data_IF_347771038532
#
_entry.id   IF_347771038532
#
_cell.length_a   1.000
_cell.length_b   1.000
_cell.length_c   1.000
_cell.angle_alpha   90.00
_cell.angle_beta   90.00
_cell.angle_gamma   90.00
#
_symmetry.space_group_name_H-M   'P 1'
#
loop_
_entity.id
_entity.type
_entity.pdbx_description
1 polymer ?
#
# COMPACT_ATOMS: atom_id res chain seq x y z
N UNK A 1 -10.16 -16.16 -11.53
CA UNK A 1 -10.12 -17.17 -11.66
C UNK A 1 -8.83 -17.45 -10.34
N UNK A 2 -9.17 -18.81 -8.95
CA UNK A 2 -8.88 -18.91 -8.16
C UNK A 2 -7.33 -19.64 -8.56
N UNK A 3 -6.77 -20.03 -10.03
CA UNK A 3 -5.90 -20.66 -10.60
C UNK A 3 -4.68 -18.99 -10.54
N UNK A 4 -5.07 -18.04 -10.29
CA UNK A 4 -3.91 -17.02 -10.65
C UNK A 4 -3.49 -16.70 -9.50
N UNK A 5 -3.88 -17.01 -8.07
CA UNK A 5 -3.60 -16.75 -6.92
C UNK A 5 -1.95 -17.55 -6.50
N UNK A 6 -0.88 -16.59 -6.29
CA UNK A 6 0.39 -17.28 -5.87
C UNK A 6 0.28 -17.35 -4.64
N UNK A 7 0.67 -18.14 -3.73
CA UNK A 7 0.58 -18.28 -2.18
C UNK A 7 1.83 -18.01 -1.90
N UNK A 8 2.32 -17.60 -0.74
CA UNK A 8 4.01 -17.68 -0.05
C UNK A 8 3.84 -18.41 1.01
N UNK A 9 3.10 -18.89 1.55
CA UNK A 9 2.45 -19.13 2.81
C UNK A 9 3.31 -20.53 2.65
N UNK A 10 3.82 -21.42 1.99
CA UNK A 10 4.63 -22.55 1.63
C UNK A 10 5.17 -22.69 1.57
N UNK A 11 6.03 -21.24 1.40
CA UNK A 11 7.59 -20.88 1.70
C UNK A 11 8.11 -19.76 2.61
N UNK A 12 8.12 -20.07 3.78
CA UNK A 12 8.21 -19.07 4.86
C UNK A 12 9.25 -17.98 4.31
N UNK A 13 8.59 -16.47 4.34
CA UNK A 13 9.80 -15.63 3.78
C UNK A 13 10.19 -14.52 4.44
N UNK A 14 11.13 -14.09 4.67
CA UNK A 14 11.73 -13.18 6.10
C UNK A 14 12.01 -12.14 5.70
N UNK A 15 10.62 -11.68 5.73
CA UNK A 15 10.15 -9.73 5.54
C UNK A 15 11.22 -8.85 6.27
N UNK A 16 12.22 -9.08 7.00
CA UNK A 16 13.06 -8.46 8.00
C UNK A 16 14.60 -8.42 7.08
N UNK A 17 14.37 -8.80 6.19
CA UNK A 17 15.21 -8.94 4.95
C UNK A 17 15.70 -7.38 4.46
N UNK A 18 16.84 -6.97 4.06
CA UNK A 18 16.67 -5.35 3.48
C UNK A 18 16.74 -5.57 2.05
N UNK A 19 16.03 -6.69 1.33
CA UNK A 19 15.89 -6.56 0.13
C UNK A 19 14.32 -5.54 -0.39
N UNK A 20 13.70 -5.99 0.53
CA UNK A 20 12.25 -5.45 1.16
C UNK A 20 11.95 -3.95 1.46
N UNK A 21 10.90 -3.53 0.85
CA UNK A 21 10.57 -2.20 1.58
C UNK A 21 8.97 -2.60 1.73
N UNK A 22 8.01 -1.52 2.03
CA UNK A 22 6.90 -1.63 2.78
C UNK A 22 6.26 -0.52 2.30
N UNK A 23 5.31 -0.41 1.31
CA UNK A 23 4.19 0.27 1.32
C UNK A 23 2.51 0.29 2.29
N UNK A 24 1.81 1.07 3.04
CA UNK A 24 0.88 0.69 2.98
C UNK A 24 -0.64 2.03 2.44
N UNK A 25 -1.56 1.36 2.22
CA UNK A 25 -2.68 1.88 1.41
C UNK A 25 -4.13 1.75 2.36
N UNK A 26 -4.57 2.75 2.61
CA UNK A 26 -5.94 2.99 2.87
C UNK A 26 -7.43 3.15 2.18
N UNK A 27 -7.68 2.70 1.78
CA UNK A 27 -9.32 3.50 1.53
C UNK A 27 -10.19 3.25 2.36
N UNK A 28 -10.62 4.97 3.06
CA UNK A 28 -11.09 4.70 4.42
C UNK A 28 -13.24 4.44 4.02
N UNK A 29 -13.47 4.62 2.61
CA UNK A 29 -14.45 4.12 2.32
C UNK A 29 -15.56 4.92 2.94
N UNK A 30 -15.31 6.37 3.29
CA UNK A 30 -16.26 7.24 4.28
C UNK A 30 -17.54 8.10 3.30
N UNK A 31 -18.34 7.03 2.23
CA UNK A 31 -19.34 7.11 1.38
C UNK A 31 -20.50 7.38 2.29
N UNK A 32 -21.36 7.72 1.40
CA UNK A 32 -22.73 8.52 1.96
C UNK A 32 -23.87 7.74 2.71
N UNK A 33 -23.45 6.38 2.54
CA UNK A 33 -24.28 5.82 3.27
C UNK A 33 -23.47 4.41 4.67
N UNK A 34 -23.89 5.32 6.23
CA UNK A 34 -23.18 4.71 6.72
C UNK A 34 -23.02 3.74 7.17
N UNK A 35 -24.35 2.98 6.49
CA UNK A 35 -24.15 1.28 7.33
C UNK A 35 -23.60 0.13 6.46
N UNK A 36 -23.68 0.38 5.42
CA UNK A 36 -22.73 -0.52 4.25
C UNK A 36 -21.54 -0.80 4.31
N UNK A 37 -20.39 0.28 3.95
CA UNK A 37 -19.13 0.35 3.49
C UNK A 37 -18.24 -0.24 4.23
N UNK A 38 -17.42 -1.04 3.95
CA UNK A 38 -16.37 -1.57 4.79
C UNK A 38 -15.03 -0.45 4.21
N UNK A 39 -14.21 -0.68 5.23
CA UNK A 39 -12.88 0.49 5.27
C UNK A 39 -11.88 -0.57 4.78
N UNK A 40 -10.91 -0.43 3.92
CA UNK A 40 -10.03 -1.47 3.95
C UNK A 40 -8.25 -0.67 4.13
N UNK A 41 -7.58 -2.11 4.47
CA UNK A 41 -6.32 -1.42 4.88
C UNK A 41 -5.54 -2.22 4.21
N UNK A 42 -4.44 -2.05 3.26
CA UNK A 42 -3.66 -3.53 2.48
C UNK A 42 -1.91 -2.71 3.05
N UNK A 43 -1.29 -3.57 3.83
CA UNK A 43 0.02 -3.67 3.77
C UNK A 43 0.58 -4.81 2.51
N UNK A 44 1.72 -4.03 2.29
CA UNK A 44 2.73 -4.62 0.98
C UNK A 44 3.86 -4.71 0.81
N UNK A 45 4.79 -5.90 1.00
CA UNK A 45 6.18 -5.95 0.93
C UNK A 45 6.30 -6.18 -0.60
N UNK A 46 7.66 -5.36 -1.27
CA UNK A 46 8.00 -5.58 -2.67
C UNK A 46 9.27 -5.61 -2.08
N UNK A 47 9.87 -7.01 -3.11
CA UNK A 47 11.42 -7.34 -3.18
C UNK A 47 11.97 -6.46 -4.59
N UNK A 48 13.15 -6.13 -3.96
CA UNK A 48 13.84 -4.87 -4.42
C UNK A 48 14.31 -5.36 -5.83
N UNK A 49 15.03 -6.76 -5.93
CA UNK A 49 15.44 -7.54 -6.35
C UNK A 49 14.68 -8.07 -7.75
N UNK A 50 13.58 -8.68 -7.45
CA UNK A 50 12.43 -9.10 -8.44
C UNK A 50 11.38 -8.27 -8.99
N UNK A 51 11.35 -7.11 -8.47
CA UNK A 51 9.77 -6.98 -8.28
C UNK A 51 8.72 -7.32 -7.64
N UNK A 52 9.12 -8.54 -7.05
CA UNK A 52 7.64 -9.15 -6.58
C UNK A 52 7.20 -8.58 -5.57
N UNK A 53 5.95 -8.57 -5.85
CA UNK A 53 5.08 -7.92 -4.55
C UNK A 53 4.13 -9.06 -3.50
N UNK A 54 4.24 -8.42 -2.28
CA UNK A 54 3.69 -9.53 -1.41
C UNK A 54 2.41 -8.96 -0.28
N UNK A 55 1.32 -9.12 -0.25
CA UNK A 55 0.47 -9.21 0.40
C UNK A 55 0.42 -9.35 2.04
N UNK A 56 0.80 -8.61 2.98
CA UNK A 56 1.50 -9.07 4.11
C UNK A 56 0.14 -9.19 5.13
N UNK A 57 -0.32 -7.62 4.88
CA UNK A 57 -1.81 -7.64 5.50
C UNK A 57 -2.76 -7.10 4.70
N UNK A 58 -4.01 -7.62 4.85
CA UNK A 58 -5.46 -6.94 4.65
C UNK A 58 -6.51 -6.83 5.82
N UNK A 59 -6.82 -5.97 6.23
CA UNK A 59 -7.51 -5.84 7.18
C UNK A 59 -8.65 -4.97 6.53
N UNK A 60 -9.93 -5.72 6.35
CA UNK A 60 -11.04 -4.97 5.57
C UNK A 60 -12.00 -5.48 6.26
N UNK A 61 -12.82 -4.38 6.98
CA UNK A 61 -13.55 -4.54 8.26
C UNK A 61 -14.35 -3.51 7.75
N UNK A 62 -15.99 -3.28 8.77
CA UNK A 62 -16.93 -2.26 8.95
C UNK A 62 -16.09 -1.55 10.00
N UNK A 63 -15.79 -0.18 10.10
CA UNK A 63 -14.94 0.83 11.09
C UNK A 63 -15.67 1.51 11.41
N UNK A 64 -15.66 2.57 12.35
CA UNK A 64 -15.38 3.72 12.50
C UNK A 64 -14.25 4.63 11.82
N UNK A 65 -14.28 5.84 11.28
CA UNK A 65 -13.28 6.20 11.10
C UNK A 65 -12.20 6.65 11.69
N UNK A 66 -12.53 6.72 13.25
CA UNK A 66 -11.11 7.00 14.07
C UNK A 66 -10.74 5.47 14.60
N UNK A 67 -11.50 4.47 14.59
CA UNK A 67 -11.16 3.19 13.88
C UNK A 67 -10.19 3.05 12.87
N UNK A 68 -10.64 3.31 12.04
CA UNK A 68 -9.16 3.04 10.62
C UNK A 68 -8.15 3.95 11.40
N UNK A 69 -8.59 4.87 11.59
CA UNK A 69 -6.76 5.70 11.89
C UNK A 69 -5.90 5.13 12.93
N UNK A 70 -6.21 4.51 13.86
CA UNK A 70 -5.63 3.69 14.40
C UNK A 70 -5.11 2.44 14.21
N UNK A 71 -5.73 1.74 13.44
CA UNK A 71 -5.36 0.65 12.83
C UNK A 71 -4.34 1.05 11.72
N UNK A 72 -3.92 1.73 11.36
CA UNK A 72 -3.29 2.59 10.51
C UNK A 72 -2.04 2.75 11.47
N UNK A 73 -2.45 3.58 12.30
CA UNK A 73 -1.10 3.46 12.82
C UNK A 73 -0.98 2.42 13.75
N UNK A 74 -1.24 1.15 14.49
CA UNK A 74 -0.66 0.36 14.90
C UNK A 74 -0.14 -0.84 13.57
N UNK A 75 -0.79 -0.76 12.55
CA UNK A 75 0.30 -1.49 11.47
C UNK A 75 1.74 -1.08 11.62
N UNK A 76 1.49 0.18 11.69
CA UNK A 76 2.90 0.85 10.76
C UNK A 76 3.83 0.44 12.21
N UNK A 77 3.32 0.71 13.55
CA UNK A 77 4.46 0.30 14.82
C UNK A 77 4.35 -1.48 14.60
N UNK A 78 3.46 -2.61 14.36
CA UNK A 78 3.62 -3.39 14.09
C UNK A 78 5.22 -4.04 13.06
N UNK A 79 4.74 -3.22 11.97
CA UNK A 79 6.09 -3.14 11.24
C UNK A 79 7.38 -2.86 11.27
N UNK A 80 7.47 -1.47 12.06
CA UNK A 80 8.55 -1.31 13.16
C UNK A 80 9.07 -2.48 13.91
N UNK A 81 8.19 -2.95 15.01
CA UNK A 81 8.43 -3.97 15.49
C UNK A 81 9.30 -5.64 15.17
N UNK A 82 8.57 -5.90 13.75
CA UNK A 82 8.60 -7.10 13.61
C UNK A 82 9.38 -7.27 12.35
N UNK A 83 9.38 -5.96 11.49
CA UNK A 83 10.33 -6.28 10.31
C UNK A 83 11.88 -5.08 10.60
N UNK A 84 11.82 -4.58 11.59
CA UNK A 84 12.28 -3.45 11.58
C UNK A 84 12.42 -2.70 10.87
N UNK A 85 11.16 -2.36 10.34
CA UNK A 85 11.27 -1.19 8.95
C UNK A 85 9.88 -0.65 9.05
N UNK A 86 10.02 0.57 8.43
CA UNK A 86 8.65 1.95 8.50
C UNK A 86 7.97 1.47 7.26
N UNK A 87 6.83 2.33 6.99
CA UNK A 87 6.15 2.28 5.25
C UNK A 87 7.38 3.18 4.71
N UNK A 88 7.48 3.04 3.62
CA UNK A 88 8.46 3.68 2.83
C UNK A 88 7.38 4.96 2.43
N UNK A 89 6.27 4.52 2.04
CA UNK A 89 4.61 5.31 1.37
C UNK A 89 3.64 4.77 2.39
N UNK A 90 2.76 5.52 2.60
CA UNK A 90 1.12 5.36 3.20
C UNK A 90 0.13 5.90 2.19
N UNK A 91 0.00 5.44 1.07
CA UNK A 91 -1.22 5.87 0.29
C UNK A 91 -3.09 6.08 1.10
N UNK A 92 -3.03 7.64 0.94
CA UNK A 92 -4.67 7.57 1.13
C UNK A 92 -5.60 7.79 0.17
N UNK A 93 -6.46 7.51 -0.03
CA UNK A 93 -7.70 7.89 -1.22
C UNK A 93 -8.37 8.84 -0.36
N UNK A 94 -8.16 10.19 -1.24
CA UNK A 94 -8.72 11.56 -0.92
C UNK A 94 -9.31 12.27 -1.60
N UNK A 95 -11.27 11.47 -1.73
CA UNK A 95 -12.02 11.92 -2.74
C UNK A 95 -12.61 13.19 -1.90
N UNK A 96 -13.08 14.02 -2.62
CA UNK A 96 -14.48 14.99 -1.61
C UNK A 96 -13.87 15.45 -0.09
N UNK A 97 -14.64 14.62 1.14
CA UNK A 97 -14.47 14.98 2.48
C UNK A 97 -12.92 14.54 3.28
N UNK A 98 -12.33 13.47 2.38
CA UNK A 98 -11.76 12.55 3.45
C UNK A 98 -10.22 13.27 3.35
N UNK A 99 -10.01 14.32 2.76
CA UNK A 99 -8.96 15.74 3.13
C UNK A 99 -8.82 15.35 4.47
N UNK A 100 -10.11 15.80 5.59
CA UNK A 100 -10.06 15.80 6.59
C UNK A 100 -9.54 14.17 7.44
N UNK A 101 -9.89 13.41 6.91
CA UNK A 101 -9.34 12.08 7.80
C UNK A 101 -7.51 12.00 7.30
N UNK A 102 -6.95 12.17 6.48
CA UNK A 102 -5.65 12.23 5.71
C UNK A 102 -4.86 13.22 6.95
N UNK A 103 -5.36 14.44 6.73
CA UNK A 103 -5.14 15.55 8.38
C UNK A 103 -4.95 14.87 9.44
N UNK A 104 -6.16 14.37 9.93
CA UNK A 104 -6.34 13.99 11.33
C UNK A 104 -5.67 12.57 11.53
N UNK A 105 -5.22 11.90 10.30
CA UNK A 105 -4.06 10.88 10.82
C UNK A 105 -2.66 10.79 10.59
N UNK A 106 -2.25 11.87 10.14
CA UNK A 106 -1.13 12.91 9.83
C UNK A 106 -0.97 13.36 11.51
N UNK A 107 -1.70 14.14 11.88
CA UNK A 107 -1.81 14.59 13.14
C UNK A 107 -1.47 13.44 14.34
N UNK A 108 -2.46 12.55 14.67
CA UNK A 108 -2.53 11.68 15.44
C UNK A 108 -1.38 10.99 15.50
N UNK A 109 -0.71 10.18 14.29
CA UNK A 109 0.34 9.38 13.86
C UNK A 109 1.51 10.28 14.42
N UNK A 110 1.45 11.72 14.33
CA UNK A 110 2.65 12.49 14.69
C UNK A 110 2.64 12.36 16.46
N UNK A 111 1.73 13.01 16.94
CA UNK A 111 1.21 12.79 18.32
C UNK A 111 1.40 11.56 19.09
N UNK A 112 1.89 10.10 18.44
CA UNK A 112 2.02 8.96 18.62
C UNK A 112 3.48 8.74 18.36
N UNK A 113 4.45 9.55 17.70
CA UNK A 113 5.53 9.40 17.58
C UNK A 113 6.08 8.24 16.79
N UNK A 114 4.37 7.67 15.87
CA UNK A 114 4.50 7.23 14.79
C UNK A 114 4.89 8.10 13.60
N UNK A 115 6.11 7.74 12.60
CA UNK A 115 6.34 8.17 11.23
C UNK A 115 5.38 7.45 10.43
N UNK A 116 4.26 7.81 10.08
CA UNK A 116 3.76 7.44 8.46
C UNK A 116 3.75 8.51 7.35
N UNK A 117 4.70 8.24 6.06
CA UNK A 117 4.79 8.70 5.19
C UNK A 117 3.22 9.18 3.84
N UNK A 118 2.46 9.99 4.27
CA UNK A 118 1.34 9.66 4.13
C UNK A 118 1.61 10.19 2.77
N UNK A 119 0.92 9.75 1.42
CA UNK A 119 0.79 10.30 0.30
C UNK A 119 -0.85 9.66 -0.10
N UNK A 120 -1.41 11.44 -0.82
CA UNK A 120 -2.51 11.35 -1.14
C UNK A 120 -2.96 10.62 -2.72
N UNK A 121 -3.68 9.72 -2.80
CA UNK A 121 -4.37 9.32 -3.99
C UNK A 121 -5.35 9.84 -4.27
N UNK A 122 -5.52 10.68 -5.68
CA UNK A 122 -6.17 10.75 -6.29
C UNK A 122 -7.06 10.56 -7.47
N UNK A 123 -7.78 9.21 -7.25
CA UNK A 123 -9.06 8.77 -8.00
C UNK A 123 -9.44 9.41 -9.31
N UNK A 124 -9.32 9.57 -9.93
CA UNK A 124 -9.90 10.65 -11.34
C UNK A 124 -10.64 9.49 -12.28
N UNK A 125 -10.31 8.17 -12.10
CA UNK A 125 -10.24 7.08 -13.42
C UNK A 125 -11.99 5.98 -13.01
N UNK A 126 -11.94 5.67 -14.06
CA UNK A 126 -13.16 4.69 -13.73
C UNK A 126 -12.81 3.22 -12.45
N UNK A 127 -13.79 3.10 -11.65
CA UNK A 127 -13.12 2.49 -10.51
C UNK A 127 -12.69 0.58 -11.45
N UNK A 128 -13.53 0.29 -11.88
CA UNK A 128 -13.40 -0.80 -12.63
C UNK A 128 -12.57 -1.27 -13.27
N UNK A 129 -11.87 -0.09 -14.03
CA UNK A 129 -10.86 -0.57 -14.87
C UNK A 129 -9.74 -0.02 -14.23
N UNK A 130 -9.63 0.66 -13.10
CA UNK A 130 -8.50 0.48 -12.25
C UNK A 130 -8.16 -0.44 -11.71
N UNK A 131 -9.35 -1.41 -11.33
CA UNK A 131 -9.21 -3.09 -10.16
C UNK A 131 -8.97 -3.61 -11.21
N UNK A 132 -9.10 -3.54 -12.10
CA UNK A 132 -8.70 -4.97 -13.87
C UNK A 132 -7.55 -4.82 -13.97
N UNK A 133 -7.05 -3.87 -13.86
CA UNK A 133 -5.30 -3.51 -14.15
C UNK A 133 -4.60 -4.13 -13.11
N UNK A 134 -5.25 -4.82 -11.92
CA UNK A 134 -4.42 -5.84 -11.25
C UNK A 134 -4.36 -6.69 -12.05
N UNK A 135 -5.26 -7.38 -12.92
CA UNK A 135 -5.37 -9.36 -13.09
C UNK A 135 -4.09 -9.54 -14.38
N UNK A 136 -3.63 -8.85 -15.12
CA UNK A 136 -2.24 -9.24 -15.35
C UNK A 136 -1.00 -9.57 -14.63
N UNK A 137 -0.94 -8.54 -13.24
CA UNK A 137 -0.22 -8.84 -12.43
C UNK A 137 -0.64 -9.74 -11.79
N UNK A 138 -1.73 -10.29 -11.48
CA UNK A 138 -1.88 -11.52 -10.52
C UNK A 138 -2.21 -12.75 -11.03
N UNK A 139 -2.04 -12.55 -12.46
CA UNK A 139 -2.53 -13.60 -13.39
C UNK A 139 -0.39 -14.06 -13.81
N UNK A 140 0.58 -13.38 -13.40
CA UNK A 140 1.63 -13.38 -14.00
C UNK A 140 2.30 -13.76 -12.90
N UNK A 141 1.99 -13.74 -11.31
CA UNK A 141 2.39 -14.30 -10.37
C UNK A 141 3.30 -13.25 -9.72
N UNK A 142 3.43 -11.75 -10.02
CA UNK A 142 3.92 -10.75 -9.70
C UNK A 142 3.61 -10.51 -8.69
N UNK A 143 2.11 -10.77 -7.97
CA UNK A 143 1.51 -9.92 -6.31
C UNK A 143 1.36 -11.78 -6.14
N UNK A 144 1.72 -11.55 -4.77
CA UNK A 144 1.66 -12.88 -3.93
C UNK A 144 0.71 -12.95 -3.10
N UNK A 145 0.18 -13.54 -2.62
CA UNK A 145 -0.69 -13.85 -1.61
C UNK A 145 -0.62 -14.47 -0.05
N UNK A 146 -1.25 -14.18 0.37
CA UNK A 146 -1.06 -14.70 2.27
C UNK A 146 -2.76 -15.73 2.07
N UNK A 147 -2.99 -16.90 2.01
CA UNK A 147 -4.14 -17.82 2.89
C UNK A 147 -5.18 -17.39 3.46
N UNK A 148 -4.02 -16.25 4.79
CA UNK A 148 -4.73 -15.65 5.88
C UNK A 148 -6.12 -14.74 4.82
N UNK A 149 -5.87 -13.95 4.11
CA UNK A 149 -6.10 -12.40 3.72
C UNK A 149 -7.35 -13.37 2.85
N UNK A 150 -8.90 -14.02 3.46
CA UNK A 150 -10.17 -14.64 3.06
C UNK A 150 -10.80 -13.19 2.01
N UNK A 151 -11.24 -12.64 2.70
CA UNK A 151 -11.67 -11.66 2.72
C UNK A 151 -11.57 -10.75 1.11
N UNK A 152 -9.95 -10.73 1.20
CA UNK A 152 -9.94 -9.93 0.28
C UNK A 152 -9.64 -10.66 -1.13
N UNK A 153 -9.06 -12.22 -1.00
CA UNK A 153 -9.51 -13.36 -1.72
C UNK A 153 -10.42 -13.39 -2.66
N UNK A 154 -11.61 -13.18 -1.69
CA UNK A 154 -12.81 -13.67 -2.73
C UNK A 154 -13.50 -12.47 -2.62
N UNK A 155 -13.01 -10.78 -2.25
CA UNK A 155 -13.60 -9.86 -2.90
C UNK A 155 -12.62 -9.75 -4.56
N UNK A 156 -11.57 -10.51 -4.13
CA UNK A 156 -11.07 -10.89 -6.42
C UNK A 156 -11.21 -11.68 -6.70
N UNK A 157 -12.10 -12.89 -6.33
CA UNK A 157 -12.85 -13.65 -7.20
C UNK A 157 -14.24 -13.54 -8.12
N UNK A 158 -14.83 -12.68 -6.75
CA UNK A 158 -15.63 -12.06 -7.09
C UNK A 158 -16.45 -11.11 -7.82
N UNK A 159 -14.85 -9.77 -8.17
CA UNK A 159 -14.99 -8.87 -8.63
C UNK A 159 -14.93 -9.20 -10.29
N UNK A 160 -15.91 -8.06 -11.19
CA UNK A 160 -16.67 -7.40 -10.53
C UNK A 160 -18.29 -7.41 -10.15
N UNK A 161 -18.39 -8.51 -10.09
CA UNK A 161 -19.95 -8.60 -9.84
C UNK A 161 -20.07 -9.16 -8.79
N UNK A 162 -19.05 -8.94 -7.47
CA UNK A 162 -19.32 -8.93 -5.92
C UNK A 162 -20.05 -7.46 -5.68
N UNK A 163 -20.56 -8.18 -4.42
CA UNK A 163 -21.40 -6.39 -3.98
C UNK A 163 -19.98 -5.89 -3.26
N UNK A 164 -18.88 -5.84 -2.66
CA UNK A 164 -18.28 -5.24 -1.92
C UNK A 164 -16.42 -5.29 -2.95
N UNK A 165 -15.77 -4.26 -3.26
CA UNK A 165 -14.77 -4.43 -3.79
C UNK A 165 -13.63 -3.37 -2.94
N UNK A 166 -14.01 -3.26 -1.80
CA UNK A 166 -12.96 -2.42 -0.95
C UNK A 166 -11.47 -2.58 -0.86
N UNK A 167 -11.22 -3.77 -0.95
CA UNK A 167 -10.06 -4.51 -0.77
C UNK A 167 -9.33 -4.92 -1.87
N UNK A 168 -10.03 -4.87 -3.36
CA UNK A 168 -9.09 -4.58 -4.30
C UNK A 168 -9.27 -3.74 -4.94
N UNK A 169 -9.42 -2.30 -4.34
CA UNK A 169 -9.35 -0.81 -4.55
C UNK A 169 -8.03 -0.79 -3.68
N UNK A 170 -8.04 -0.76 -2.18
CA UNK A 170 -7.11 -0.72 -1.42
C UNK A 170 -5.59 -1.13 -1.89
N UNK A 171 -5.61 -2.92 -2.18
CA UNK A 171 -4.67 -3.42 -3.18
C UNK A 171 -4.18 -2.93 -4.78
N UNK A 172 -4.70 -1.99 -5.50
CA UNK A 172 -4.75 -1.71 -6.09
C UNK A 172 -3.84 -0.26 -6.16
N UNK A 173 -4.33 0.61 -5.09
CA UNK A 173 -3.60 1.87 -4.47
C UNK A 173 -2.28 1.27 -3.67
N UNK A 174 -2.22 0.25 -2.97
CA UNK A 174 -0.93 0.07 -2.64
C UNK A 174 0.39 -0.50 -3.58
N UNK A 175 -0.86 -1.01 -4.25
CA UNK A 175 0.64 -1.55 -5.86
C UNK A 175 0.93 -0.13 -6.59
N UNK A 176 0.12 0.41 -6.95
CA UNK A 176 0.79 2.40 -7.48
C UNK A 176 1.76 2.89 -6.63
N UNK A 177 1.33 2.98 -4.97
CA UNK A 177 2.34 3.31 -4.22
C UNK A 177 3.41 2.64 -4.34
N UNK A 178 3.32 1.62 -4.02
CA UNK A 178 4.48 0.55 -4.34
C UNK A 178 5.50 0.89 -5.69
N UNK A 179 5.36 1.08 -7.16
CA UNK A 179 5.46 1.40 -7.92
C UNK A 179 6.35 3.00 -7.80
N UNK A 180 5.24 3.99 -7.51
CA UNK A 180 5.48 5.28 -7.42
C UNK A 180 7.02 5.03 -6.18
N UNK A 181 6.98 4.32 -5.20
CA UNK A 181 8.27 3.89 -4.21
C UNK A 181 9.29 3.39 -4.65
N UNK A 182 8.89 3.04 -5.47
CA UNK A 182 10.28 2.46 -6.21
C UNK A 182 11.01 3.17 -7.07
N UNK A 183 10.65 4.18 -7.96
CA UNK A 183 10.57 5.52 -9.09
C UNK A 183 11.56 6.34 -8.59
N UNK A 184 10.67 6.89 -7.22
CA UNK A 184 11.97 7.89 -6.52
C UNK A 184 13.29 7.46 -5.68
N UNK A 185 13.21 6.37 -5.05
CA UNK A 185 14.77 5.93 -4.72
C UNK A 185 15.58 5.64 -5.48
N UNK A 186 15.49 5.91 -7.52
CA UNK A 186 16.20 6.53 -7.99
C UNK A 186 16.88 7.68 -8.48
N UNK A 187 15.72 8.45 -8.05
CA UNK A 187 15.65 9.64 -8.58
C UNK A 187 16.99 10.46 -7.32
N UNK A 188 16.71 10.47 -6.44
CA UNK A 188 17.99 10.51 -5.42
C UNK A 188 19.17 9.94 -5.54
N UNK A 189 19.31 8.92 -5.91
CA UNK A 189 20.59 8.52 -6.75
C UNK A 189 21.61 9.20 -7.49
N UNK A 190 20.57 9.63 -8.39
CA UNK A 190 21.12 10.48 -9.59
C UNK A 190 21.25 11.72 -9.52
N UNK A 191 20.63 12.20 -8.85
CA UNK A 191 20.83 13.80 -8.29
C UNK A 191 21.84 14.15 -7.45
N UNK A 192 22.27 13.02 -6.81
CA UNK A 192 23.22 13.18 -5.41
C UNK A 192 24.65 12.92 -6.52
N UNK A 193 24.87 11.83 -7.10
CA UNK A 193 25.72 11.48 -8.34
C UNK A 193 26.47 12.96 -9.15
N UNK A 194 25.05 13.59 -9.81
CA UNK A 194 24.98 14.71 -10.65
C UNK A 194 26.09 15.91 -9.71
N UNK A 195 25.25 16.16 -8.66
CA UNK A 195 25.93 17.22 -7.31
C UNK A 195 27.45 17.00 -7.51
N UNK A 196 27.73 15.55 -6.99
CA UNK A 196 29.32 15.57 -6.67
C UNK A 196 30.00 15.87 -8.07
N UNK A 197 29.48 15.18 -9.02
CA UNK A 197 30.56 15.74 -10.78
C UNK A 197 30.77 17.03 -10.92
N UNK A 198 29.65 17.80 -10.44
CA UNK A 198 29.80 19.25 -11.12
C UNK A 198 30.84 20.00 -9.72
N UNK A 199 30.39 19.37 -8.76
CA UNK A 199 31.74 19.98 -7.47
C UNK A 199 32.96 20.10 -7.86
N UNK A 200 33.21 18.66 -8.69
CA UNK A 200 34.74 18.48 -9.08
C UNK A 200 35.27 18.93 -9.99
N UNK A 201 34.03 19.23 -11.22
CA UNK A 201 34.70 19.88 -12.61
C UNK A 201 34.74 21.96 -11.93
N UNK A 202 34.25 22.13 -11.16
CA UNK A 202 34.57 23.69 -10.48
C UNK A 202 35.71 23.96 -9.43
N UNK A 203 36.17 22.78 -9.70
CA UNK A 203 37.29 22.91 -7.77
C UNK A 203 38.67 22.98 -8.73
N UNK A 204 38.85 22.37 -10.52
CA UNK A 204 39.99 22.08 -11.23
C UNK A 204 40.67 23.31 -12.14
N UNK A 205 40.59 24.61 -11.51
CA UNK A 205 40.72 26.06 -12.16
C UNK A 205 41.90 26.68 -10.98
#
# INVERSE_FOLDING_TARGET
NEEWFDFYDDEPIDFSDPRFYFVGANDPSLGKNKKSDTSAIIGLATDMKTGYMYVVDASIEKRHPDVIIDDAIDMSRRYKKDYSRSFRKFGVETVQFQWYFKEVLAQKSAQEGVYLPIEEIQSNSNKIMRIESLQPMIKNHYIKFSRKHKTLLQQLKEFPMGKNDDGPDALKMAVDTSIKARGSSGAGEYRTAEKRRVQFEEGAY
#
